data_IF_515555258268
#
_entry.id   IF_515555258268
#
_cell.length_a   1.000
_cell.length_b   1.000
_cell.length_c   1.000
_cell.angle_alpha   90.00
_cell.angle_beta   90.00
_cell.angle_gamma   90.00
#
_symmetry.space_group_name_H-M   'P 1'
#
loop_
_entity.id
_entity.type
_entity.pdbx_description
1 polymer ?
#
# COMPACT_ATOMS: atom_id res chain seq x y z
N UNK A 1 -0.49 15.93 4.79
CA UNK A 1 -0.75 15.18 6.59
C UNK A 1 -1.42 14.24 6.78
N UNK A 2 -1.13 13.13 7.21
CA UNK A 2 -2.21 11.93 7.77
C UNK A 2 -2.05 11.73 9.17
N UNK A 3 -2.89 11.90 9.91
CA UNK A 3 -2.94 11.75 11.83
C UNK A 3 -4.08 10.97 11.89
N UNK A 4 -3.65 9.63 12.46
CA UNK A 4 -4.40 8.24 12.88
C UNK A 4 -4.50 8.84 15.03
N UNK A 5 -5.70 8.70 15.05
CA UNK A 5 -6.22 8.84 16.69
C UNK A 5 -6.99 7.61 17.07
N UNK A 6 -6.28 6.98 18.03
CA UNK A 6 -7.23 5.83 19.25
C UNK A 6 -7.80 4.38 18.14
N UNK A 7 -7.08 4.47 16.90
CA UNK A 7 -8.26 3.49 15.96
C UNK A 7 -8.25 2.07 15.81
N UNK A 8 -9.08 1.89 16.54
CA UNK A 8 -9.73 0.38 16.81
C UNK A 8 -10.52 -0.20 15.52
N UNK A 9 -10.10 -1.56 15.50
CA UNK A 9 -11.35 -2.61 14.46
C UNK A 9 -11.61 -3.83 15.05
N UNK A 10 -12.85 -3.93 15.31
CA UNK A 10 -13.46 -5.64 15.67
C UNK A 10 -14.29 -6.31 14.67
N UNK A 11 -13.68 -7.37 14.15
CA UNK A 11 -14.75 -8.30 13.63
C UNK A 11 -16.00 -9.03 14.35
N UNK A 12 -16.95 -8.92 14.17
CA UNK A 12 -18.01 -9.90 14.42
C UNK A 12 -18.33 -11.44 13.38
N UNK A 13 -17.94 -12.49 14.50
CA UNK A 13 -18.10 -13.77 13.57
C UNK A 13 -18.66 -14.63 14.88
N UNK A 14 -20.11 -15.23 14.36
CA UNK A 14 -20.72 -16.25 14.91
C UNK A 14 -20.72 -15.63 16.38
N UNK A 15 -21.39 -14.64 16.93
CA UNK A 15 -20.85 -14.01 18.05
C UNK A 15 -20.16 -14.13 18.81
N UNK A 16 -19.11 -13.76 18.12
CA UNK A 16 -17.31 -13.76 19.25
C UNK A 16 -16.68 -12.55 18.60
N UNK A 17 -16.91 -11.38 19.45
CA UNK A 17 -16.28 -10.56 18.80
C UNK A 17 -14.53 -10.93 18.76
N UNK A 18 -14.37 -10.66 17.53
CA UNK A 18 -12.34 -10.15 17.94
C UNK A 18 -11.59 -8.69 17.61
N UNK A 19 -10.90 -8.80 18.01
CA UNK A 19 -10.00 -7.27 18.06
C UNK A 19 -8.99 -7.29 16.74
N UNK A 20 -9.10 -6.95 15.46
CA UNK A 20 -7.78 -7.02 14.65
C UNK A 20 -7.32 -5.86 15.25
N UNK A 21 -7.75 -4.66 15.46
CA UNK A 21 -6.47 -3.66 15.40
C UNK A 21 -7.24 -2.92 17.00
N UNK A 22 -6.33 -2.67 17.73
CA UNK A 22 -6.51 -2.02 18.66
C UNK A 22 -5.44 -0.43 19.16
N UNK A 23 -6.22 0.55 19.92
CA UNK A 23 -5.56 2.04 19.98
C UNK A 23 -4.55 2.16 18.88
N UNK A 24 -4.73 1.83 17.56
CA UNK A 24 -4.05 2.24 16.87
C UNK A 24 -3.45 4.01 16.84
N UNK A 25 -2.25 5.04 17.24
CA UNK A 25 -2.15 5.93 16.84
C UNK A 25 -0.83 6.73 15.73
N UNK A 26 -0.62 7.10 15.11
CA UNK A 26 0.56 7.41 14.25
C UNK A 26 0.18 8.96 13.76
N UNK A 27 1.18 8.83 13.10
CA UNK A 27 0.74 10.06 12.04
C UNK A 27 1.77 10.10 10.65
N UNK A 28 1.50 10.05 9.37
CA UNK A 28 2.67 10.76 7.99
C UNK A 28 2.59 12.17 8.08
N UNK A 29 3.63 12.51 7.56
CA UNK A 29 4.55 14.00 7.21
C UNK A 29 4.30 13.47 5.74
N UNK A 30 4.09 15.32 5.47
CA UNK A 30 4.18 15.28 3.74
C UNK A 30 5.12 14.99 3.09
N UNK A 31 5.25 14.11 2.30
CA UNK A 31 6.31 13.78 1.12
C UNK A 31 7.07 12.62 2.09
N UNK A 32 6.54 12.06 3.37
CA UNK A 32 6.94 10.59 4.30
C UNK A 32 7.10 9.58 3.36
N UNK A 33 7.70 8.99 3.43
CA UNK A 33 7.35 7.53 3.44
C UNK A 33 7.30 6.84 4.77
N UNK A 34 6.13 6.14 4.97
CA UNK A 34 6.60 5.32 5.84
C UNK A 34 6.15 3.63 5.53
N UNK A 35 7.01 2.93 5.80
CA UNK A 35 6.41 1.31 5.55
C UNK A 35 6.30 0.56 6.74
N UNK A 36 5.41 -0.38 7.05
CA UNK A 36 4.88 -0.85 7.99
C UNK A 36 4.93 -3.04 7.43
N UNK A 37 5.52 -2.87 8.84
CA UNK A 37 6.27 -4.36 8.46
C UNK A 37 5.27 -5.44 9.92
N UNK A 38 5.93 -6.42 9.94
CA UNK A 38 5.30 -7.35 10.77
C UNK A 38 5.04 -8.65 10.26
N UNK A 39 4.46 -9.57 11.13
CA UNK A 39 4.38 -10.68 11.09
C UNK A 39 2.47 -11.11 10.51
N UNK A 40 2.40 -11.94 9.66
CA UNK A 40 1.43 -12.45 8.76
C UNK A 40 0.38 -12.40 9.87
N UNK A 41 -0.79 -11.75 9.40
CA UNK A 41 -2.47 -11.92 10.85
C UNK A 41 -2.13 -10.49 11.18
N UNK A 42 -0.98 -9.84 11.84
CA UNK A 42 -0.64 -8.49 12.54
C UNK A 42 -1.50 -7.39 12.13
N UNK A 43 -2.88 -7.43 11.32
CA UNK A 43 -3.42 -6.67 10.83
C UNK A 43 -3.08 -5.49 10.14
N UNK A 44 -2.00 -5.28 9.50
CA UNK A 44 -1.16 -4.40 8.58
C UNK A 44 -2.47 -3.92 7.44
N UNK A 45 -2.58 -4.88 6.25
CA UNK A 45 -3.60 -5.11 5.49
C UNK A 45 -5.27 -4.56 5.43
N UNK A 46 -5.56 -4.42 7.28
CA UNK A 46 -6.74 -3.86 7.70
C UNK A 46 -6.75 -3.10 7.73
N UNK A 47 -5.18 -2.52 8.62
CA UNK A 47 -5.22 -1.03 8.35
C UNK A 47 -5.07 0.23 7.34
N UNK A 48 -4.59 -0.34 6.41
CA UNK A 48 -4.68 -0.26 4.89
C UNK A 48 -5.98 0.18 4.45
N UNK A 49 -6.69 -0.92 4.29
CA UNK A 49 -8.57 -0.85 4.43
C UNK A 49 -9.09 0.16 5.37
N UNK A 50 -8.82 0.21 6.27
CA UNK A 50 -9.66 1.35 7.49
C UNK A 50 -9.08 2.58 6.82
N UNK A 51 -7.68 2.64 6.37
CA UNK A 51 -7.56 4.36 5.90
C UNK A 51 -8.28 4.52 4.70
N UNK A 52 -8.65 3.26 3.48
CA UNK A 52 -9.21 3.65 2.50
C UNK A 52 -10.32 3.41 2.88
N UNK A 53 -11.07 3.57 3.54
CA UNK A 53 -12.54 3.39 3.87
C UNK A 53 -13.64 1.99 3.43
N UNK A 54 -12.54 0.99 3.20
CA UNK A 54 -13.16 -0.54 2.95
C UNK A 54 -13.59 -0.85 3.73
N UNK A 55 -12.76 -1.03 5.02
CA UNK A 55 -13.42 -1.37 6.00
C UNK A 55 -14.11 -0.05 7.45
N UNK A 56 -15.47 -0.12 8.13
CA UNK A 56 -15.30 0.89 8.95
C UNK A 56 -14.33 0.90 10.56
N UNK A 57 -14.43 1.72 11.11
CA UNK A 57 -13.48 1.55 12.12
C UNK A 57 -14.84 1.73 13.37
N UNK A 58 -14.33 0.63 14.35
CA UNK A 58 -15.34 0.36 15.69
C UNK A 58 -15.18 1.61 16.45
N UNK A 59 -13.93 2.53 16.17
CA UNK A 59 -13.32 3.86 17.34
C UNK A 59 -12.09 4.25 16.63
N UNK A 60 -11.88 5.67 17.02
CA UNK A 60 -10.91 6.51 16.87
C UNK A 60 -10.99 7.31 15.58
N UNK A 61 -10.23 7.65 14.80
CA UNK A 61 -10.32 8.72 13.77
C UNK A 61 -9.26 9.08 13.02
N UNK A 62 -9.42 9.03 11.67
CA UNK A 62 -8.32 9.26 10.32
C UNK A 62 -8.63 11.22 10.49
N UNK A 63 -7.72 11.50 9.73
CA UNK A 63 -7.71 12.75 10.24
C UNK A 63 -6.33 12.98 8.47
N UNK A 64 -6.86 13.36 7.14
CA UNK A 64 -6.22 13.94 6.11
C UNK A 64 -6.12 15.18 6.01
N UNK A 65 -4.84 15.97 6.15
CA UNK A 65 -4.68 17.20 5.65
C UNK A 65 -5.56 18.17 6.86
N UNK A 66 -5.77 18.13 7.10
CA UNK A 66 -6.33 18.48 8.41
C UNK A 66 -8.35 18.09 8.96
N UNK A 67 -8.85 17.55 8.03
CA UNK A 67 -9.73 17.15 7.37
C UNK A 67 -10.21 15.58 7.92
N UNK A 68 -11.52 15.57 8.69
CA UNK A 68 -11.86 14.37 9.15
C UNK A 68 -12.75 13.37 8.23
N UNK A 69 -11.69 12.20 7.94
CA UNK A 69 -12.25 11.37 6.65
C UNK A 69 -12.32 9.97 7.08
N UNK A 70 -13.33 10.11 8.64
CA UNK A 70 -13.46 9.04 9.44
C UNK A 70 -14.49 7.84 9.00
N UNK A 71 -15.71 9.46 8.71
CA UNK A 71 -17.07 8.61 7.80
C UNK A 71 -17.34 8.85 6.55
N UNK A 72 -16.05 9.06 5.62
CA UNK A 72 -16.14 9.19 4.71
C UNK A 72 -16.14 8.00 3.46
N UNK A 73 -16.79 7.89 2.68
CA UNK A 73 -17.08 6.27 2.09
C UNK A 73 -15.26 6.50 0.63
N UNK A 74 -15.13 5.36 0.49
CA UNK A 74 -14.07 4.68 -0.52
C UNK A 74 -14.58 5.91 -1.70
N UNK A 75 -15.19 6.23 -2.03
CA UNK A 75 -15.07 7.22 -3.46
C UNK A 75 -15.26 8.58 -2.93
N UNK A 76 -15.18 9.05 -1.34
CA UNK A 76 -15.19 10.11 -1.01
C UNK A 76 -13.37 10.67 -0.60
N UNK A 77 -13.02 9.42 -0.18
CA UNK A 77 -11.52 9.35 0.53
C UNK A 77 -10.43 9.08 -0.97
N UNK A 78 -11.19 8.63 -1.99
CA UNK A 78 -9.97 8.70 -3.60
C UNK A 78 -10.59 10.18 -3.70
N UNK A 79 -11.55 10.82 -3.52
CA UNK A 79 -11.71 11.97 -3.85
C UNK A 79 -11.04 13.61 -3.42
N UNK A 80 -10.48 13.44 -1.55
CA UNK A 80 -9.77 13.57 -0.80
C UNK A 80 -8.52 13.53 -1.60
N UNK A 81 -8.38 12.03 -1.93
CA UNK A 81 -6.74 12.24 -2.75
C UNK A 81 -6.12 11.21 -1.96
N UNK A 82 -6.55 10.45 -1.72
CA UNK A 82 -5.89 8.77 -1.62
C UNK A 82 -5.98 7.74 -2.52
N UNK A 83 -4.77 7.13 -3.46
CA UNK A 83 -5.02 6.37 -3.67
C UNK A 83 -4.28 4.89 -3.05
N UNK A 84 -4.76 4.05 -3.72
CA UNK A 84 -4.85 2.58 -3.24
C UNK A 84 -4.44 1.64 -4.05
N UNK A 85 -3.24 1.09 -3.84
CA UNK A 85 -3.26 -0.49 -4.74
C UNK A 85 -3.10 -2.04 -3.91
N UNK A 86 -4.17 -2.83 -3.89
CA UNK A 86 -4.50 -3.32 -3.29
C UNK A 86 -3.60 -4.71 -3.30
N UNK A 87 -3.26 -5.79 -2.13
CA UNK A 87 -2.51 -6.87 -2.09
C UNK A 87 -3.09 -7.90 -3.49
N UNK A 88 -4.37 -8.12 -3.58
CA UNK A 88 -4.85 -8.68 -4.67
C UNK A 88 -5.30 -7.59 -5.81
N UNK A 89 -4.56 -7.62 -6.91
CA UNK A 89 -5.39 -6.70 -7.90
C UNK A 89 -6.52 -6.80 -8.50
N UNK A 90 -7.89 -5.70 -8.44
CA UNK A 90 -9.42 -6.09 -8.85
C UNK A 90 -9.01 -6.41 -10.09
N UNK A 91 -10.00 -7.23 -11.19
CA UNK A 91 -10.00 -7.55 -12.96
C UNK A 91 -10.92 -6.70 -12.89
N UNK A 92 -11.07 -6.08 -14.62
CA UNK A 92 -12.02 -5.31 -15.05
C UNK A 92 -11.94 -6.00 -16.25
N UNK A 93 -13.12 -6.82 -16.56
CA UNK A 93 -13.65 -7.44 -18.18
C UNK A 93 -14.04 -6.38 -18.19
N UNK A 94 -13.73 -6.34 -20.04
CA UNK A 94 -13.92 -5.73 -20.82
C UNK A 94 -13.49 -4.30 -20.69
N UNK A 95 -12.42 -3.79 -19.67
CA UNK A 95 -11.97 -2.32 -19.67
C UNK A 95 -10.25 -2.98 -20.51
N UNK A 96 -10.01 -1.88 -21.18
CA UNK A 96 -8.38 -1.99 -21.85
C UNK A 96 -7.51 -1.05 -21.03
N UNK A 97 -6.63 -1.48 -20.84
CA UNK A 97 -5.17 -0.96 -19.75
C UNK A 97 -5.43 0.52 -20.04
N UNK A 98 -5.97 0.90 -21.54
CA UNK A 98 -5.74 2.39 -21.36
C UNK A 98 -6.64 2.90 -21.02
N UNK A 99 -8.07 2.37 -21.37
CA UNK A 99 -9.39 3.05 -20.38
C UNK A 99 -9.06 2.83 -18.95
N UNK A 100 -8.45 1.74 -18.51
CA UNK A 100 -8.18 2.17 -16.68
C UNK A 100 -7.44 3.49 -16.38
N UNK A 101 -6.26 3.78 -17.15
CA UNK A 101 -4.86 4.93 -16.97
C UNK A 101 -5.76 5.88 -17.29
N UNK A 102 -6.97 6.13 -18.29
CA UNK A 102 -7.65 7.10 -18.69
C UNK A 102 -8.61 7.50 -17.32
N UNK A 103 -9.47 6.55 -17.06
CA UNK A 103 -10.20 6.51 -15.77
C UNK A 103 -9.54 7.32 -14.46
N UNK A 104 -8.38 6.40 -14.02
CA UNK A 104 -8.00 6.88 -13.16
C UNK A 104 -7.20 8.00 -12.89
N UNK A 105 -6.24 8.73 -14.13
CA UNK A 105 -6.37 9.67 -14.23
C UNK A 105 -6.74 11.03 -14.72
N UNK A 106 -8.33 10.67 -14.50
CA UNK A 106 -9.51 11.72 -14.67
C UNK A 106 -9.54 12.09 -16.17
N UNK A 107 -8.93 11.84 -17.23
CA UNK A 107 -8.76 12.55 -18.48
C UNK A 107 -8.11 11.49 -19.47
N UNK A 108 -8.19 12.32 -20.88
CA UNK A 108 -7.48 11.49 -22.16
C UNK A 108 -6.02 11.33 -21.46
N UNK A 109 -5.26 10.43 -21.57
CA UNK A 109 -3.98 10.51 -21.35
C UNK A 109 -3.35 10.24 -22.96
N UNK A 110 -2.20 10.68 -23.71
CA UNK A 110 -1.79 10.57 -24.72
C UNK A 110 -0.91 9.57 -24.80
N UNK A 111 -0.56 8.92 -26.29
CA UNK A 111 -0.17 7.60 -26.10
C UNK A 111 1.52 7.69 -25.20
N UNK A 112 2.22 8.48 -25.21
CA UNK A 112 3.41 8.84 -24.88
C UNK A 112 3.20 8.80 -22.98
N UNK A 113 2.55 9.43 -22.80
CA UNK A 113 1.73 9.03 -21.05
C UNK A 113 1.89 7.55 -20.19
N UNK A 114 0.66 6.84 -21.64
CA UNK A 114 0.61 6.11 -21.03
C UNK A 114 1.79 4.73 -21.13
N UNK A 115 1.89 5.48 -22.36
CA UNK A 115 4.00 4.47 -22.21
C UNK A 115 4.53 4.38 -21.04
N UNK A 116 4.90 6.23 -20.93
CA UNK A 116 5.20 6.09 -19.40
C UNK A 116 5.08 5.45 -18.08
N UNK A 117 3.68 5.59 -17.71
CA UNK A 117 3.37 4.78 -16.90
C UNK A 117 3.47 3.48 -16.81
N UNK A 118 3.17 2.67 -17.77
CA UNK A 118 3.45 1.26 -17.94
C UNK A 118 4.93 0.69 -18.08
N UNK A 119 5.74 1.98 -18.69
CA UNK A 119 7.34 1.51 -18.63
C UNK A 119 7.53 1.54 -17.25
N UNK A 120 7.57 2.29 -16.43
CA UNK A 120 7.73 2.87 -15.25
C UNK A 120 7.67 1.72 -13.99
N UNK A 121 6.49 1.11 -14.12
CA UNK A 121 5.97 -0.42 -14.01
C UNK A 121 6.27 -1.92 -14.57
N UNK A 122 7.47 -2.07 -15.47
CA UNK A 122 8.32 -2.56 -16.30
C UNK A 122 7.74 -3.54 -17.14
N UNK A 123 6.34 -2.32 -17.70
CA UNK A 123 5.53 -3.00 -19.14
C UNK A 123 5.79 -2.47 -20.41
N UNK A 124 5.77 -3.40 -21.45
CA UNK A 124 6.08 -3.02 -22.57
C UNK A 124 4.88 -2.32 -23.12
N UNK A 125 4.27 -1.23 -22.91
CA UNK A 125 3.09 -0.58 -23.40
C UNK A 125 2.12 -0.93 -24.85
N UNK A 126 3.29 -1.55 -26.26
CA UNK A 126 2.82 -1.85 -27.15
C UNK A 126 2.35 -3.48 -27.03
N UNK A 127 2.35 -3.62 -26.31
CA UNK A 127 1.93 -5.36 -25.69
C UNK A 127 0.82 -5.19 -24.93
N UNK A 128 0.91 -4.07 -23.87
CA UNK A 128 0.26 -4.03 -23.17
C UNK A 128 -1.37 -3.31 -22.84
N UNK A 129 -1.07 -1.93 -23.56
CA UNK A 129 -2.24 -0.82 -23.89
C UNK A 129 -2.98 -1.69 -23.67
N UNK A 130 -3.68 -1.81 -25.03
CA UNK A 130 -5.07 -2.46 -25.71
C UNK A 130 -5.66 -3.78 -25.13
N UNK A 131 -4.67 -4.23 -24.46
CA UNK A 131 -4.90 -5.50 -23.82
C UNK A 131 -6.33 -5.19 -22.99
N UNK A 132 -7.30 -6.33 -22.20
CA UNK A 132 -8.50 -5.85 -21.35
C UNK A 132 -7.33 -6.51 -20.24
N UNK A 133 -7.97 -6.09 -19.15
CA UNK A 133 -7.51 -5.78 -17.56
C UNK A 133 -8.02 -7.42 -17.19
N UNK A 134 -7.99 -8.07 -17.25
CA UNK A 134 -9.21 -9.24 -17.04
C UNK A 134 -7.91 -10.66 -16.72
N UNK A 135 -8.71 -12.27 -16.32
CA UNK A 135 -8.38 -13.15 -16.24
C UNK A 135 -7.14 -13.68 -17.35
N UNK A 136 -6.63 -13.43 -18.98
CA UNK A 136 -5.45 -13.42 -19.47
C UNK A 136 -4.02 -13.19 -18.63
N UNK A 137 -4.30 -11.95 -17.77
CA UNK A 137 -3.07 -11.37 -17.43
C UNK A 137 -2.95 -12.24 -16.36
N UNK A 138 -1.71 -12.44 -16.30
CA UNK A 138 -0.93 -12.96 -14.54
C UNK A 138 -1.30 -11.75 -13.35
N UNK A 139 -0.79 -12.38 -12.39
CA UNK A 139 -0.67 -12.12 -11.26
C UNK A 139 -0.03 -10.86 -10.89
N UNK A 140 1.19 -10.97 -11.62
CA UNK A 140 2.50 -9.99 -11.46
C UNK A 140 1.89 -9.06 -12.59
N UNK A 141 1.36 -8.80 -13.78
CA UNK A 141 1.35 -7.94 -14.97
C UNK A 141 0.06 -7.17 -14.13
N UNK A 142 -1.35 -8.09 -13.53
CA UNK A 142 -2.22 -6.91 -13.45
C UNK A 142 -1.70 -6.46 -12.24
N UNK A 143 -0.81 -6.28 -11.48
CA UNK A 143 -0.56 -5.79 -9.83
C UNK A 143 0.62 -4.36 -10.44
N UNK A 144 1.34 -4.80 -11.39
CA UNK A 144 2.29 -3.90 -11.92
C UNK A 144 0.82 -2.67 -12.81
N UNK A 145 0.09 -3.35 -13.37
CA UNK A 145 -0.97 -2.26 -14.31
C UNK A 145 -1.82 -1.90 -13.39
N UNK A 146 -2.07 -2.33 -11.94
CA UNK A 146 -2.70 -1.19 -10.76
C UNK A 146 -2.15 -0.53 -10.35
N UNK A 147 -0.56 -0.45 -10.07
CA UNK A 147 0.47 -0.05 -9.64
C UNK A 147 0.09 1.45 -10.51
N UNK A 148 0.46 1.51 -11.82
CA UNK A 148 0.14 2.20 -12.88
C UNK A 148 -0.73 3.06 -12.93
N UNK A 149 -1.75 2.29 -12.59
CA UNK A 149 -3.22 3.45 -12.73
C UNK A 149 -3.21 4.53 -11.14
N UNK A 150 -2.71 4.03 -9.89
CA UNK A 150 -1.99 5.02 -8.52
C UNK A 150 -1.32 5.74 -9.42
N UNK A 151 -0.22 5.98 -10.04
CA UNK A 151 0.34 6.82 -10.29
C UNK A 151 0.48 7.70 -11.61
N UNK A 152 -0.85 7.12 -12.43
CA UNK A 152 -1.22 7.70 -13.56
C UNK A 152 -2.07 9.23 -12.91
N UNK A 153 -2.10 9.42 -11.21
CA UNK A 153 -2.76 10.73 -10.77
C UNK A 153 -1.96 10.86 -9.28
N UNK A 154 -1.99 12.61 -9.39
CA UNK A 154 -0.84 12.80 -8.03
C UNK A 154 -2.56 12.61 -7.12
N UNK A 155 -1.70 12.27 -6.05
CA UNK A 155 -2.05 12.11 -4.67
C UNK A 155 -2.07 12.83 -3.44
N UNK A 156 -2.61 13.15 -2.71
CA UNK A 156 -2.34 13.21 -1.36
C UNK A 156 -1.40 12.37 -0.62
N UNK A 157 -2.22 10.92 -0.23
CA UNK A 157 -1.45 9.83 -0.17
C UNK A 157 -1.71 8.71 -0.44
N UNK A 158 -0.55 8.08 -0.83
CA UNK A 158 -0.55 6.74 -1.81
C UNK A 158 -0.28 5.80 -0.69
N UNK A 159 -1.38 4.44 -0.88
CA UNK A 159 -1.42 3.11 -0.44
C UNK A 159 -0.99 2.05 -0.68
N UNK A 160 0.54 1.46 -0.91
CA UNK A 160 0.58 0.04 -1.58
C UNK A 160 0.37 -1.22 -0.50
N UNK A 161 -0.54 -1.87 -0.37
CA UNK A 161 -0.39 -3.48 -0.08
C UNK A 161 0.35 -4.57 -0.49
N UNK A 162 1.60 -4.87 -0.22
CA UNK A 162 2.33 -5.98 -1.00
C UNK A 162 2.78 -5.76 -2.42
N UNK A 163 3.26 -4.59 -2.91
CA UNK A 163 3.27 -3.90 -4.44
C UNK A 163 4.05 -5.08 -4.90
N UNK A 164 5.07 -5.96 -4.19
CA UNK A 164 5.70 -6.69 -4.72
C UNK A 164 4.92 -8.39 -4.85
N UNK A 165 4.24 -8.66 -4.45
CA UNK A 165 3.40 -9.76 -4.48
C UNK A 165 2.99 -10.71 -6.09
N UNK A 166 3.72 -11.54 -6.30
CA UNK A 166 3.55 -12.09 -7.21
C UNK A 166 4.41 -11.16 -8.82
N UNK A 167 5.14 -10.63 -8.48
CA UNK A 167 6.11 -9.92 -9.55
C UNK A 167 7.32 -10.55 -9.41
N UNK A 168 8.41 -10.62 -10.44
CA UNK A 168 9.58 -11.25 -10.91
C UNK A 168 10.26 -10.24 -10.50
N UNK A 169 11.56 -10.49 -9.85
CA UNK A 169 12.86 -9.93 -9.72
C UNK A 169 12.69 -8.89 -10.49
N UNK A 170 13.33 -8.92 -11.52
CA UNK A 170 13.55 -7.47 -12.34
C UNK A 170 12.37 -6.42 -12.33
N UNK A 171 11.13 -6.86 -12.91
CA UNK A 171 9.74 -6.49 -12.08
C UNK A 171 10.33 -5.68 -11.48
N UNK A 172 10.43 -6.22 -10.04
CA UNK A 172 10.42 -5.62 -8.72
C UNK A 172 11.50 -4.43 -8.51
N UNK A 173 12.63 -4.82 -9.12
CA UNK A 173 13.83 -3.34 -9.21
C UNK A 173 13.41 -2.19 -10.00
N UNK A 174 12.35 -2.79 -11.10
CA UNK A 174 11.90 -1.22 -11.51
C UNK A 174 11.05 -0.70 -10.78
N UNK A 175 10.13 -1.36 -10.05
CA UNK A 175 9.07 -1.06 -9.09
C UNK A 175 9.83 -0.04 -8.18
N UNK A 176 10.94 -0.72 -7.39
CA UNK A 176 11.50 -0.08 -6.30
C UNK A 176 12.26 1.37 -6.96
N UNK A 177 12.93 1.70 -7.71
CA UNK A 177 13.55 2.26 -8.31
C UNK A 177 12.21 4.09 -8.81
N UNK A 178 11.01 2.97 -9.31
CA UNK A 178 9.81 3.95 -9.29
C UNK A 178 9.26 4.89 -7.92
N UNK A 179 9.44 3.86 -6.92
CA UNK A 179 9.25 4.06 -5.20
C UNK A 179 10.11 5.41 -4.95
N UNK A 180 11.67 4.79 -5.22
CA UNK A 180 12.77 5.71 -4.87
C UNK A 180 12.61 7.34 -5.52
N UNK A 181 11.99 7.28 -7.01
CA UNK A 181 11.57 8.54 -7.52
C UNK A 181 10.53 9.80 -7.26
N UNK A 182 9.33 9.03 -7.01
CA UNK A 182 8.60 9.25 -6.03
C UNK A 182 8.36 10.03 -5.03
N UNK A 183 9.41 9.37 -3.89
CA UNK A 183 9.42 9.40 -2.85
C UNK A 183 10.69 10.68 -3.01
N UNK A 184 11.37 10.91 -3.49
CA UNK A 184 12.72 11.93 -3.87
C UNK A 184 11.80 13.15 -4.08
N UNK A 185 11.01 12.92 -5.03
CA UNK A 185 9.92 14.17 -5.52
C UNK A 185 9.22 15.15 -4.09
N UNK A 186 9.04 14.00 -3.21
CA UNK A 186 8.78 14.95 -2.14
C UNK A 186 6.94 15.04 -2.43
N UNK A 187 6.22 14.93 -3.38
CA UNK A 187 4.92 15.66 -3.34
C UNK A 187 4.15 14.91 -3.53
N UNK A 188 3.74 13.63 -2.64
CA UNK A 188 3.29 12.26 -1.78
C UNK A 188 3.45 11.73 -1.15
N UNK A 189 2.17 11.77 0.10
CA UNK A 189 3.31 11.00 1.31
C UNK A 189 2.90 9.56 0.74
N UNK A 190 3.79 8.44 1.38
CA UNK A 190 3.58 7.04 0.95
C UNK A 190 3.18 5.98 1.93
N UNK A 191 2.37 5.03 1.95
CA UNK A 191 2.84 4.27 3.05
C UNK A 191 2.98 2.41 2.13
N UNK A 192 3.79 2.17 2.63
CA UNK A 192 4.01 1.00 2.06
C UNK A 192 3.74 -0.65 2.89
N UNK A 193 3.05 -1.46 2.58
CA UNK A 193 3.33 -2.46 3.42
C UNK A 193 3.86 -3.76 3.09
N UNK A 194 4.85 -4.16 3.52
CA UNK A 194 6.09 -5.06 2.89
C UNK A 194 6.91 -5.49 3.44
N UNK A 195 7.49 -6.86 3.09
CA UNK A 195 8.36 -7.83 4.08
C UNK A 195 10.19 -7.32 3.46
N UNK A 196 9.83 -6.75 1.98
CA UNK A 196 10.87 -6.74 1.66
C UNK A 196 12.32 -5.77 2.15
N UNK A 197 13.25 -6.12 1.89
CA UNK A 197 14.10 -5.72 2.79
C UNK A 197 14.84 -4.12 2.10
N UNK A 198 14.66 -4.55 0.72
CA UNK A 198 15.05 -3.00 -0.24
C UNK A 198 13.59 -2.24 -0.35
N UNK A 199 12.74 -2.47 -0.26
CA UNK A 199 11.35 -1.74 0.43
C UNK A 199 11.87 -1.09 1.55
N UNK A 200 11.79 -1.72 2.88
CA UNK A 200 11.73 -0.95 4.09
C UNK A 200 13.36 -0.30 4.34
N UNK A 201 14.34 -0.68 3.38
CA UNK A 201 16.01 0.26 3.41
C UNK A 201 15.78 1.98 3.15
N UNK A 202 14.54 2.15 1.81
CA UNK A 202 13.60 3.28 1.46
C UNK A 202 12.87 3.99 2.51
N UNK A 203 12.76 3.70 3.37
CA UNK A 203 11.85 3.99 4.63
C UNK A 203 12.44 5.36 4.84
N UNK A 204 11.43 6.63 5.36
CA UNK A 204 11.80 7.65 6.50
C UNK A 204 12.09 7.01 7.65
N UNK A 205 10.38 6.17 7.71
CA UNK A 205 10.16 6.13 8.93
C UNK A 205 9.22 4.52 9.01
N UNK A 206 9.87 2.86 9.91
CA UNK A 206 9.33 2.07 9.49
C UNK A 206 8.72 2.08 11.41
N UNK A 207 7.44 0.96 10.63
CA UNK A 207 6.29 0.68 11.62
C UNK A 207 5.58 -0.63 11.76
N UNK A 208 6.03 -1.46 12.90
CA UNK A 208 6.08 -3.03 13.40
C UNK A 208 4.28 -3.21 14.19
N UNK A 209 3.83 -3.65 13.13
CA UNK A 209 2.36 -3.93 13.58
C UNK A 209 2.50 -5.56 13.85
N UNK A 210 2.41 -5.73 15.15
CA UNK A 210 1.86 -7.39 16.08
C UNK A 210 0.53 -7.41 16.61
N UNK A 211 0.00 -8.59 16.65
CA UNK A 211 -1.46 -8.47 17.41
C UNK A 211 -2.18 -7.14 17.13
N UNK A 212 -2.18 -6.80 16.24
CA UNK A 212 -3.24 -5.36 15.85
C UNK A 212 -2.65 -4.53 16.40
N UNK A 213 -1.38 -4.42 16.97
CA UNK A 213 -1.17 -3.10 17.96
C UNK A 213 0.18 -2.23 16.76
N UNK A 214 0.73 -1.25 17.57
CA UNK A 214 1.99 -0.76 17.23
C UNK A 214 3.11 -1.42 18.28
N UNK A 215 4.29 -1.98 17.13
CA UNK A 215 4.86 -2.60 18.84
C UNK A 215 6.17 -2.15 18.74
N UNK A 216 6.20 -1.33 17.55
CA UNK A 216 7.35 -0.40 17.66
C UNK A 216 7.69 0.59 16.03
N UNK A 217 7.89 1.86 16.27
CA UNK A 217 7.96 3.00 15.36
C UNK A 217 8.67 3.57 15.37
N UNK A 218 9.37 4.18 14.18
CA UNK A 218 10.83 4.68 14.62
C UNK A 218 11.21 5.27 13.30
N UNK A 219 12.22 6.00 13.17
CA UNK A 219 13.28 6.03 11.86
C UNK A 219 13.98 4.62 11.46
N UNK A 220 14.22 4.57 10.07
CA UNK A 220 14.88 3.53 9.98
C UNK A 220 16.08 3.24 10.65
N UNK A 221 16.78 3.98 11.18
CA UNK A 221 18.58 3.87 11.82
C UNK A 221 17.64 3.46 13.28
N UNK A 222 16.64 3.89 14.17
CA UNK A 222 16.00 3.23 15.02
C UNK A 222 15.60 1.65 15.16
N UNK A 223 14.80 1.62 14.46
CA UNK A 223 13.99 0.29 13.79
C UNK A 223 14.65 -0.94 12.85
N UNK A 224 15.10 -0.91 11.93
CA UNK A 224 16.23 -1.70 11.44
C UNK A 224 16.77 -2.79 12.20
N UNK A 225 17.89 -2.16 12.98
CA UNK A 225 18.78 -3.02 14.18
C UNK A 225 17.96 -4.34 14.81
N UNK A 226 16.80 -4.06 14.96
CA UNK A 226 16.10 -4.69 16.08
C UNK A 226 15.10 -5.82 14.88
N UNK A 227 14.92 -5.13 13.84
CA UNK A 227 14.05 -6.60 13.12
C UNK A 227 14.96 -7.53 12.54
N UNK A 228 16.24 -6.87 12.16
CA UNK A 228 17.45 -8.14 11.99
C UNK A 228 17.88 -9.38 13.72
N UNK A 229 17.89 -8.09 14.26
CA UNK A 229 17.76 -9.34 15.61
C UNK A 229 16.65 -10.06 15.86
N UNK A 230 15.36 -10.08 15.34
CA UNK A 230 14.12 -10.54 15.51
C UNK A 230 14.30 -12.24 14.59
N UNK A 231 14.68 -11.92 13.31
CA UNK A 231 14.89 -12.68 12.42
C UNK A 231 15.78 -13.73 12.92
N UNK A 232 16.72 -13.50 13.61
CA UNK A 232 17.60 -14.13 14.46
C UNK A 232 17.14 -15.50 15.07
N UNK A 233 16.37 -15.09 16.20
CA UNK A 233 15.51 -16.09 17.28
C UNK A 233 14.71 -16.98 16.66
N UNK A 234 14.22 -16.42 15.29
CA UNK A 234 12.75 -17.15 14.97
C UNK A 234 13.20 -18.78 14.64
N UNK A 235 14.71 -19.09 14.54
CA UNK A 235 15.17 -20.51 15.08
C UNK A 235 14.88 -21.56 15.10
N UNK A 236 13.47 -22.16 15.03
CA UNK A 236 12.99 -23.06 15.08
C UNK A 236 12.88 -23.87 16.98
N UNK A 237 12.36 -23.36 17.59
CA UNK A 237 11.58 -23.87 19.18
C UNK A 237 11.56 -25.24 19.37
N UNK A 238 11.58 -26.29 18.14
CA UNK A 238 11.37 -27.48 18.10
C UNK A 238 12.26 -28.57 17.85
N UNK A 239 13.28 -27.96 17.37
CA UNK A 239 14.81 -29.00 17.44
C UNK A 239 15.27 -29.14 19.22
N UNK A 240 14.63 -29.28 20.37
CA UNK A 240 15.43 -30.14 21.38
C UNK A 240 14.51 -31.23 21.67
N UNK A 241 14.61 -32.56 20.93
CA UNK A 241 14.37 -34.13 21.91
C UNK A 241 15.17 -34.83 20.62
#
# INVERSE_FOLDING_TARGET
>A
MLQIEHLSFDVRDDGRQAEILSDISFNVADGEMLVITGPNGGGKSTLAKLLMGINEATSGRIILNGEDITDLSINERAQAGIGFAFQQPPRFKGMTVRRLLNLAAGRTLSESECCGFLSSVGLCAQEYIDREADATLSGGEMKRIEIATVLAKQHALCIFDEPEAGIDLWSFSMLVQQFEEIHKAKKESIIIISHQERIIQMADRIMVIRDGRIQQMGTKEEVMPMLLEDDGDAGCKYMKH
#
